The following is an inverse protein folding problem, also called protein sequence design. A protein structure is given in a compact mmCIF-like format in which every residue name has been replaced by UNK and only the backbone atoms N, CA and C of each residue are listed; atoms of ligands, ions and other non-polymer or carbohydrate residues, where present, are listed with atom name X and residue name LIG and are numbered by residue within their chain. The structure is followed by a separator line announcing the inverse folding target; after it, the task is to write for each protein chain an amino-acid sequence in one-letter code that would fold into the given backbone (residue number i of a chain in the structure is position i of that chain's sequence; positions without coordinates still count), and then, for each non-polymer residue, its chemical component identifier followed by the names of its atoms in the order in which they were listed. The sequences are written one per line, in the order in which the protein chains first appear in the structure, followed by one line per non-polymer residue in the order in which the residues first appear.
data_IF_231258316242
#
_entry.id   IF_231258316242
#
_cell.length_a   1.000
_cell.length_b   1.000
_cell.length_c   1.000
_cell.angle_alpha   90.00
_cell.angle_beta   90.00
_cell.angle_gamma   90.00
#
_symmetry.space_group_name_H-M   'P 1'
#
loop_
_entity.id
_entity.type
_entity.pdbx_description
1 polymer ?
#
# COMPACT_ATOMS: atom_id res chain seq x y z
N UNK A 1 7.47 7.80 25.06
CA UNK A 1 6.70 6.50 25.69
C UNK A 1 5.37 6.48 25.91
N UNK A 2 4.63 5.54 25.67
CA UNK A 2 2.91 5.12 25.44
C UNK A 2 2.29 5.40 23.98
N UNK A 3 2.04 4.21 23.69
CA UNK A 3 1.07 3.82 22.83
C UNK A 3 -0.75 4.58 22.70
N UNK A 4 -0.80 4.89 21.57
CA UNK A 4 -1.63 4.82 21.22
C UNK A 4 -2.32 4.63 19.76
N UNK A 5 -2.51 2.99 18.95
CA UNK A 5 -2.71 2.70 18.15
C UNK A 5 -3.37 3.95 17.34
N UNK A 6 -3.45 5.08 16.30
CA UNK A 6 -4.12 5.64 15.41
C UNK A 6 -5.24 4.79 15.32
N UNK A 7 -6.22 4.66 15.53
CA UNK A 7 -7.62 4.15 14.57
C UNK A 7 -7.46 4.46 13.59
N UNK A 8 -7.06 4.36 12.31
CA UNK A 8 -8.13 5.38 11.43
C UNK A 8 -9.21 6.29 11.48
N UNK A 9 -9.82 7.11 11.65
CA UNK A 9 -10.64 7.46 11.45
C UNK A 9 -11.38 8.35 10.19
N UNK A 10 -12.57 8.00 10.13
CA UNK A 10 -13.10 7.82 8.75
C UNK A 10 -14.31 8.37 8.88
N UNK A 11 -14.94 9.56 7.78
CA UNK A 11 -16.09 10.43 8.28
C UNK A 11 -17.03 9.99 7.37
N UNK A 12 -18.00 9.37 6.94
CA UNK A 12 -18.79 9.06 6.26
C UNK A 12 -20.48 9.83 5.96
N UNK A 13 -20.42 10.49 4.77
CA UNK A 13 -21.14 11.32 4.61
C UNK A 13 -22.24 10.95 3.30
N UNK A 14 -23.07 10.28 3.70
CA UNK A 14 -24.05 9.53 3.23
C UNK A 14 -25.41 9.30 3.68
N UNK A 15 -25.87 9.36 2.77
CA UNK A 15 -27.81 8.73 2.81
C UNK A 15 -28.53 7.81 2.70
N UNK A 16 -27.24 6.93 2.36
CA UNK A 16 -27.62 5.18 1.78
C UNK A 16 -27.03 4.58 2.74
N UNK A 17 -28.06 3.70 3.97
CA UNK A 17 -27.33 2.71 4.72
C UNK A 17 -26.47 1.78 3.99
N UNK A 18 -26.91 1.66 2.65
CA UNK A 18 -25.99 0.69 2.29
C UNK A 18 -24.55 0.63 1.87
N UNK A 19 -23.87 1.93 1.55
CA UNK A 19 -23.17 2.39 1.13
C UNK A 19 -22.34 2.45 3.22
N UNK A 20 -23.05 2.95 4.03
CA UNK A 20 -22.61 3.26 5.16
C UNK A 20 -22.16 1.35 5.90
N UNK A 21 -22.91 0.85 5.72
CA UNK A 21 -22.80 -1.11 5.84
C UNK A 21 -21.74 -1.04 4.94
N UNK A 22 -21.58 -1.57 3.89
CA UNK A 22 -20.57 -1.31 3.47
C UNK A 22 -18.85 -1.49 4.10
N UNK A 23 -18.72 0.27 4.26
CA UNK A 23 -17.61 0.76 4.21
C UNK A 23 -17.30 0.67 5.65
N UNK A 24 -18.72 0.65 6.96
CA UNK A 24 -17.83 -0.30 7.96
C UNK A 24 -17.73 -1.77 8.34
N UNK A 25 -18.22 -2.29 7.01
CA UNK A 25 -18.35 -4.05 7.11
C UNK A 25 -16.51 -3.70 6.21
N UNK A 26 -16.61 -2.60 5.56
CA UNK A 26 -14.86 -3.02 4.50
C UNK A 26 -13.72 -2.71 5.62
N UNK A 27 -14.16 -2.02 6.62
CA UNK A 27 -13.09 -1.17 7.97
C UNK A 27 -12.97 -1.58 9.02
N UNK A 28 -12.98 -3.42 9.35
CA UNK A 28 -13.90 -3.27 10.73
C UNK A 28 -12.75 -2.76 12.17
N UNK A 29 -11.70 -2.42 11.79
CA UNK A 29 -10.52 -1.86 12.97
C UNK A 29 -10.50 -0.12 12.60
N UNK A 30 -11.66 0.40 11.75
CA UNK A 30 -11.32 1.73 11.77
C UNK A 30 -12.60 2.04 12.50
N UNK A 31 -12.57 3.43 13.08
CA UNK A 31 -13.34 4.06 13.67
C UNK A 31 -14.43 5.03 12.67
N UNK A 32 -15.19 4.09 12.18
CA UNK A 32 -16.42 4.73 10.84
C UNK A 32 -17.49 5.82 11.79
N UNK A 33 -17.32 7.06 11.77
CA UNK A 33 -18.30 8.01 12.05
C UNK A 33 -19.40 8.50 10.98
N UNK A 34 -20.61 8.40 10.86
CA UNK A 34 -21.51 9.03 9.64
C UNK A 34 -22.59 9.33 10.02
N UNK A 35 -22.72 10.55 9.16
CA UNK A 35 -23.76 11.33 9.33
C UNK A 35 -24.59 11.44 7.61
N UNK A 36 -25.80 11.87 7.34
CA UNK A 36 -26.72 12.36 6.06
C UNK A 36 -25.86 13.60 5.83
N UNK A 37 -25.28 14.55 6.99
CA UNK A 37 -24.92 15.40 6.44
C UNK A 37 -23.93 16.59 7.54
N UNK A 38 -22.84 17.36 6.96
CA UNK A 38 -21.94 17.68 7.57
C UNK A 38 -22.57 18.51 8.76
N UNK A 39 -23.92 19.44 8.37
CA UNK A 39 -24.94 20.27 9.47
C UNK A 39 -25.89 19.68 10.65
N UNK A 40 -25.66 18.51 10.26
CA UNK A 40 -26.15 17.62 11.38
C UNK A 40 -24.96 16.69 13.01
N UNK A 41 -23.83 16.99 12.46
CA UNK A 41 -22.70 16.50 13.22
C UNK A 41 -22.39 17.30 14.42
N UNK A 42 -22.80 16.56 15.29
CA UNK A 42 -22.38 16.92 16.78
C UNK A 42 -20.96 18.09 16.94
N UNK A 43 -21.25 19.19 18.08
CA UNK A 43 -20.45 20.03 17.62
C UNK A 43 -19.16 19.70 18.23
N UNK A 44 -18.61 18.58 19.08
CA UNK A 44 -17.93 17.39 19.33
C UNK A 44 -17.22 16.63 18.22
N UNK A 45 -17.47 16.52 16.89
CA UNK A 45 -17.00 15.80 16.12
C UNK A 45 -16.46 16.93 14.82
N UNK A 46 -16.94 17.68 15.02
CA UNK A 46 -16.71 19.04 14.19
C UNK A 46 -15.48 19.18 14.64
N UNK A 47 -14.63 18.96 15.97
CA UNK A 47 -13.13 19.58 16.26
C UNK A 47 -12.09 18.38 16.38
N UNK A 48 -12.74 17.13 15.57
CA UNK A 48 -11.76 15.97 15.69
C UNK A 48 -11.12 16.21 13.65
N UNK A 49 -10.08 16.00 13.76
CA UNK A 49 -9.69 15.53 13.01
C UNK A 49 -10.12 13.86 11.96
N UNK A 50 -10.23 14.15 10.69
CA UNK A 50 -10.49 12.79 9.99
C UNK A 50 -9.18 12.41 9.12
N UNK A 51 -8.78 11.29 9.19
CA UNK A 51 -7.67 10.60 8.69
C UNK A 51 -8.55 10.79 6.65
N UNK A 52 -9.24 10.52 6.48
CA UNK A 52 -10.59 10.32 5.28
C UNK A 52 -12.05 10.49 5.56
N UNK A 53 -11.78 11.74 4.57
CA UNK A 53 -13.51 11.89 4.58
C UNK A 53 -14.46 11.66 3.00
N UNK A 54 -15.50 10.88 3.29
CA UNK A 54 -15.83 10.05 2.04
C UNK A 54 -17.74 11.15 2.08
N UNK A 55 -18.16 11.34 0.73
CA UNK A 55 -18.62 12.36 0.44
C UNK A 55 -20.45 11.73 -0.56
N UNK A 56 -21.35 11.07 -0.46
CA UNK A 56 -22.11 11.09 -1.41
C UNK A 56 -22.78 12.12 -2.01
N UNK A 57 -22.40 12.23 -3.12
CA UNK A 57 -23.18 13.68 -3.88
C UNK A 57 -24.59 12.99 -4.44
N UNK A 58 -25.73 13.77 -4.60
CA UNK A 58 -26.97 13.24 -4.34
C UNK A 58 -27.40 14.38 -5.84
N UNK A 59 -28.01 13.58 -6.42
CA UNK A 59 -28.79 14.31 -8.10
C UNK A 59 -29.80 15.83 -7.65
N UNK A 60 -28.73 16.69 -7.97
CA UNK A 60 -30.25 17.89 -7.07
C UNK A 60 -29.92 18.54 -5.88
N UNK A 61 -28.82 18.29 -5.15
CA UNK A 61 -28.22 18.91 -3.93
C UNK A 61 -27.29 20.03 -4.40
N UNK A 62 -27.74 20.99 -3.94
CA UNK A 62 -26.11 22.40 -4.09
C UNK A 62 -24.94 21.93 -3.74
N UNK A 63 -24.37 21.63 -4.80
CA UNK A 63 -22.62 21.89 -5.21
C UNK A 63 -21.67 20.88 -4.15
N UNK A 64 -20.76 20.38 -4.42
CA UNK A 64 -19.89 19.63 -3.41
C UNK A 64 -18.87 20.29 -2.80
N UNK A 65 -19.27 21.57 -2.14
CA UNK A 65 -18.47 22.13 -1.39
C UNK A 65 -19.10 22.58 -0.09
N UNK A 66 -20.89 22.31 -0.11
CA UNK A 66 -21.63 22.51 1.15
C UNK A 66 -21.27 21.27 2.36
N UNK A 67 -21.12 19.95 0.96
CA UNK A 67 -20.95 18.87 2.50
C UNK A 67 -20.12 18.73 2.95
N UNK A 68 -18.66 19.40 2.51
CA UNK A 68 -17.22 19.43 3.31
C UNK A 68 -17.42 20.52 4.35
N UNK A 69 -17.33 19.79 5.87
CA UNK A 69 -17.29 20.43 7.27
C UNK A 69 -16.12 21.43 7.15
N UNK A 70 -16.65 22.69 7.24
CA UNK A 70 -15.45 24.25 7.31
C UNK A 70 -14.00 23.83 8.25
N UNK A 71 -14.28 23.25 9.01
CA UNK A 71 -12.89 22.31 9.73
C UNK A 71 -11.85 20.95 9.38
N UNK A 72 -12.20 21.02 8.18
CA UNK A 72 -10.92 20.43 7.58
C UNK A 72 -10.03 20.66 7.22
N UNK A 73 -8.73 20.05 7.55
CA UNK A 73 -7.41 20.51 7.40
C UNK A 73 -7.41 19.27 5.25
N UNK A 74 -7.10 20.28 4.57
CA UNK A 74 -7.35 19.68 2.93
C UNK A 74 -5.84 19.30 3.20
N UNK A 75 -4.83 19.45 3.88
CA UNK A 75 -2.88 19.09 3.64
C UNK A 75 -3.42 17.60 4.22
N UNK A 76 -4.08 17.37 5.35
CA UNK A 76 -3.62 16.24 5.87
C UNK A 76 -5.23 14.85 5.73
N UNK A 77 -5.71 15.74 5.15
CA UNK A 77 -7.25 14.42 4.82
C UNK A 77 -7.25 13.92 3.69
N UNK A 78 -7.79 12.66 3.13
CA UNK A 78 -8.22 12.49 2.07
C UNK A 78 -9.72 12.40 1.73
N UNK A 79 -9.95 13.22 1.18
CA UNK A 79 -11.18 13.33 0.62
C UNK A 79 -11.76 12.46 -0.80
N UNK A 80 -12.75 11.77 -0.56
CA UNK A 80 -13.19 10.84 -1.58
C UNK A 80 -14.63 11.34 -1.97
N UNK A 81 -14.87 12.39 -3.11
CA UNK A 81 -16.48 12.82 -2.93
C UNK A 81 -17.00 11.74 -4.21
N UNK A 82 -18.10 11.38 -4.34
CA UNK A 82 -18.53 10.42 -5.71
C UNK A 82 -20.28 10.66 -5.65
N UNK A 83 -20.93 10.14 -6.80
CA UNK A 83 -22.24 9.48 -7.03
C UNK A 83 -22.09 7.73 -6.04
N UNK A 84 -23.56 8.02 -6.02
CA UNK A 84 -23.77 6.31 -5.29
C UNK A 84 -23.22 5.10 -5.83
N UNK A 85 -22.92 5.00 -7.13
CA UNK A 85 -22.29 4.00 -7.61
C UNK A 85 -20.62 4.01 -8.15
N UNK A 86 -20.34 4.98 -7.85
CA UNK A 86 -18.58 5.66 -7.46
C UNK A 86 -18.60 4.72 -5.94
N UNK A 87 -19.01 5.51 -5.30
CA UNK A 87 -18.39 4.60 -3.60
C UNK A 87 -18.76 3.85 -3.62
N UNK A 88 -19.88 3.12 -4.39
CA UNK A 88 -20.03 1.44 -4.16
C UNK A 88 -18.73 0.81 -4.70
N UNK A 89 -18.38 1.31 -5.95
CA UNK A 89 -16.94 0.39 -6.36
C UNK A 89 -15.60 0.93 -5.46
N UNK A 90 -15.07 2.31 -5.08
CA UNK A 90 -14.21 2.75 -4.12
C UNK A 90 -14.74 1.82 -2.76
N UNK A 91 -15.60 1.42 -2.20
CA UNK A 91 -16.02 0.63 -1.02
C UNK A 91 -15.49 -0.85 -1.87
N UNK A 92 -15.80 -1.60 -2.69
CA UNK A 92 -15.17 -3.04 -3.15
C UNK A 92 -13.60 -2.70 -3.24
N UNK A 93 -13.22 -2.04 -3.76
CA UNK A 93 -11.75 -1.93 -3.92
C UNK A 93 -11.16 -1.73 -2.29
N UNK A 94 -11.26 -0.46 -1.65
CA UNK A 94 -10.81 -0.69 -0.47
C UNK A 94 -11.29 -1.62 0.48
N UNK A 95 -12.19 -2.55 0.10
CA UNK A 95 -12.71 -4.16 0.85
C UNK A 95 -11.35 -4.91 0.31
N UNK A 96 -11.88 -5.31 -0.62
CA UNK A 96 -10.42 -6.29 -1.25
C UNK A 96 -9.02 -5.83 -1.05
N UNK A 97 -8.40 -4.88 -0.38
CA UNK A 97 -6.90 -4.53 0.15
C UNK A 97 -7.51 -4.55 1.87
N UNK A 98 -8.47 -4.45 2.55
CA UNK A 98 -8.48 -4.43 3.83
C UNK A 98 -9.23 -5.98 4.10
N UNK A 99 -10.06 -6.70 3.17
CA UNK A 99 -10.27 -8.38 3.32
C UNK A 99 -8.88 -8.91 3.10
N UNK A 100 -7.64 -8.78 2.86
CA UNK A 100 -6.74 -9.60 2.88
C UNK A 100 -5.91 -9.06 4.14
N UNK A 101 -5.97 -7.94 5.04
CA UNK A 101 -5.36 -7.52 6.70
C UNK A 101 -6.86 -8.68 7.35
N UNK A 102 -7.82 -8.55 7.53
CA UNK A 102 -8.85 -9.43 7.90
C UNK A 102 -8.79 -10.89 7.77
N UNK A 103 -8.51 -11.52 6.71
CA UNK A 103 -8.25 -12.51 5.97
C UNK A 103 -7.09 -13.54 6.93
N UNK A 104 -5.75 -12.30 7.56
CA UNK A 104 -4.96 -13.19 7.95
C UNK A 104 -5.27 -13.12 9.61
N UNK A 105 -6.68 -13.23 10.05
CA UNK A 105 -7.14 -13.72 11.77
C UNK A 105 -7.60 -14.87 12.20
N UNK A 106 -7.36 -15.93 11.11
CA UNK A 106 -7.82 -17.56 11.40
C UNK A 106 -7.18 -18.44 10.47
N UNK A 107 -6.26 -18.95 10.35
CA UNK A 107 -5.04 -18.81 11.26
C UNK A 107 -3.73 -19.39 10.49
N UNK A 108 -2.60 -19.23 10.77
CA UNK A 108 -1.60 -18.05 11.93
C UNK A 108 -0.26 -17.86 11.70
N UNK A 109 0.07 -17.02 10.40
CA UNK A 109 1.19 -16.89 9.79
C UNK A 109 1.31 -15.98 9.47
N UNK A 110 2.50 -14.71 9.43
CA UNK A 110 2.57 -13.71 8.83
C UNK A 110 2.81 -14.02 7.71
N UNK A 111 2.05 -12.79 6.91
CA UNK A 111 1.51 -13.09 5.67
C UNK A 111 2.72 -13.78 4.77
N UNK A 112 2.77 -14.94 3.48
CA UNK A 112 3.88 -15.17 3.33
C UNK A 112 4.44 -14.40 2.57
N UNK A 113 5.82 -14.12 1.58
CA UNK A 113 5.99 -13.93 0.73
C UNK A 113 5.13 -13.67 -0.49
N UNK A 114 4.88 -15.41 -0.12
CA UNK A 114 3.86 -15.63 -1.62
C UNK A 114 3.04 -15.69 -1.80
N UNK A 115 1.91 -15.34 -0.49
CA UNK A 115 0.66 -14.42 -0.60
C UNK A 115 0.53 -13.06 -0.68
N UNK A 116 1.75 -12.30 -0.41
CA UNK A 116 1.72 -11.21 -0.36
C UNK A 116 2.39 -10.67 -2.52
N UNK A 117 3.06 -11.93 -2.60
CA UNK A 117 3.48 -12.05 -4.05
C UNK A 117 2.06 -11.84 -5.24
N UNK A 118 1.49 -12.90 -4.63
CA UNK A 118 0.41 -13.03 -5.29
C UNK A 118 -0.64 -12.87 -5.65
N UNK A 119 -1.24 -11.63 -4.80
CA UNK A 119 -1.73 -10.67 -4.65
C UNK A 119 -1.48 -9.42 -5.43
N UNK A 120 -0.29 -9.03 -5.30
CA UNK A 120 0.44 -7.86 -5.94
C UNK A 120 0.75 -8.47 -7.18
N UNK A 121 1.42 -9.62 -7.55
CA UNK A 121 1.15 -9.87 -9.29
C UNK A 121 -0.06 -10.06 -9.76
N UNK A 122 -1.07 -10.17 -9.21
CA UNK A 122 -2.50 -10.65 -9.65
C UNK A 122 -3.29 -8.98 -10.81
N UNK A 123 -2.65 -8.45 -9.97
CA UNK A 123 -3.36 -7.11 -10.93
C UNK A 123 -2.12 -6.51 -12.23
N UNK A 124 -0.97 -6.44 -11.41
CA UNK A 124 0.28 -6.31 -13.00
C UNK A 124 0.31 -7.65 -14.02
N UNK A 125 -0.44 -8.59 -13.70
CA UNK A 125 -0.41 -9.43 -14.44
C UNK A 125 -1.62 -9.27 -15.65
N UNK A 126 -2.88 -9.31 -14.79
CA UNK A 126 -4.17 -8.40 -15.68
C UNK A 126 -3.71 -7.48 -16.47
N UNK A 127 -2.97 -6.38 -16.05
CA UNK A 127 -2.75 -5.03 -16.69
C UNK A 127 -2.08 -5.15 -18.10
N UNK A 128 -0.80 -6.19 -17.50
CA UNK A 128 0.11 -6.55 -18.99
C UNK A 128 -0.10 -7.29 -19.50
N UNK A 129 -1.52 -7.91 -19.79
CA UNK A 129 -2.31 -8.82 -20.33
C UNK A 129 -3.11 -8.02 -21.51
N UNK A 130 -3.59 -7.31 -21.18
CA UNK A 130 -4.31 -6.08 -21.90
C UNK A 130 -3.81 -5.10 -22.38
N UNK A 131 -2.38 -5.11 -21.92
CA UNK A 131 -1.43 -4.43 -23.38
C UNK A 131 -0.22 -5.41 -23.92
N UNK A 132 0.56 -4.99 -24.92
CA UNK A 132 1.25 -6.05 -25.92
C UNK A 132 2.66 -6.43 -25.02
N UNK A 133 2.32 -6.78 -23.61
CA UNK A 133 3.44 -6.33 -22.79
C UNK A 133 4.21 -8.62 -22.96
N UNK A 134 4.86 -8.50 -23.72
CA UNK A 134 5.97 -9.94 -24.10
C UNK A 134 7.07 -9.65 -22.87
N UNK A 135 7.64 -10.84 -22.01
CA UNK A 135 8.22 -10.98 -21.36
C UNK A 135 7.77 -10.77 -19.80
N UNK A 136 6.87 -10.88 -19.49
CA UNK A 136 6.63 -10.47 -18.19
C UNK A 136 7.30 -10.84 -17.05
N UNK A 137 7.57 -12.56 -17.49
CA UNK A 137 8.54 -13.32 -16.33
C UNK A 137 10.06 -13.07 -15.58
N UNK A 138 10.55 -12.28 -17.14
CA UNK A 138 12.43 -12.29 -16.60
C UNK A 138 12.01 -10.45 -16.04
N UNK A 139 11.14 -9.46 -16.71
CA UNK A 139 11.08 -8.26 -15.92
C UNK A 139 10.65 -8.66 -14.41
N UNK A 140 9.52 -9.59 -14.39
CA UNK A 140 9.33 -9.58 -12.58
C UNK A 140 10.70 -10.04 -12.02
N UNK A 141 11.13 -11.02 -12.37
CA UNK A 141 12.07 -11.55 -11.54
C UNK A 141 13.37 -10.60 -11.16
N UNK A 142 13.34 -10.13 -12.36
CA UNK A 142 14.77 -8.97 -12.17
C UNK A 142 14.22 -7.91 -11.12
N UNK A 143 13.14 -7.64 -10.98
CA UNK A 143 12.58 -6.98 -10.42
C UNK A 143 12.77 -7.14 -8.54
N UNK A 144 12.42 -8.51 -8.50
CA UNK A 144 12.91 -9.19 -7.57
C UNK A 144 14.40 -9.43 -6.53
N UNK A 145 15.05 -9.99 -7.75
CA UNK A 145 16.13 -10.24 -7.59
C UNK A 145 17.24 -9.34 -7.36
N UNK A 146 17.35 -8.05 -7.80
CA UNK A 146 17.75 -6.98 -7.64
C UNK A 146 17.40 -6.31 -5.81
N UNK A 147 17.02 -6.15 -5.51
CA UNK A 147 16.59 -5.75 -4.68
C UNK A 147 17.06 -6.74 -3.42
N UNK A 148 17.04 -7.91 -3.86
CA UNK A 148 17.30 -9.07 -2.81
C UNK A 148 19.08 -9.39 -2.48
N UNK A 149 19.43 -9.21 -3.90
CA UNK A 149 21.00 -9.05 -3.83
C UNK A 149 21.47 -7.87 -3.17
N UNK A 150 21.00 -6.81 -3.70
CA UNK A 150 21.56 -5.56 -3.03
C UNK A 150 21.51 -5.48 -1.65
N UNK A 151 20.77 -5.71 -1.20
CA UNK A 151 20.44 -6.56 0.67
C UNK A 151 21.51 -6.79 0.88
N UNK A 152 21.71 -8.78 0.41
CA UNK A 152 22.72 -9.74 0.81
C UNK A 152 24.01 -9.21 0.78
N UNK A 153 24.33 -7.86 -0.34
CA UNK A 153 25.42 -7.72 -0.76
C UNK A 153 25.97 -6.67 0.90
N UNK A 154 24.40 -6.32 1.49
CA UNK A 154 25.34 -4.60 2.04
C UNK A 154 25.50 -5.62 3.63
N UNK A 155 24.25 -6.58 3.62
CA UNK A 155 24.74 -7.51 5.37
C UNK A 155 26.00 -8.03 5.67
N UNK A 156 26.52 -8.52 4.04
CA UNK A 156 28.06 -9.38 4.29
C UNK A 156 29.21 -8.11 3.89
N UNK A 157 28.66 -6.62 4.09
CA UNK A 157 29.89 -5.53 3.71
C UNK A 157 30.40 -5.45 2.31
N UNK A 158 29.63 -6.07 1.07
CA UNK A 158 30.00 -6.33 -0.05
C UNK A 158 31.04 -7.71 -0.22
N UNK A 159 31.01 -8.54 0.76
CA UNK A 159 31.76 -9.71 0.42
C UNK A 159 31.00 -10.48 -0.38
N UNK A 160 31.23 -10.88 -1.82
CA UNK A 160 30.57 -11.83 -2.49
C UNK A 160 30.61 -13.17 -2.26
N UNK A 161 31.71 -13.23 -1.60
CA UNK A 161 31.59 -15.19 -1.62
C UNK A 161 30.31 -15.42 -0.17
N UNK A 162 30.40 -14.30 0.79
CA UNK A 162 29.51 -14.79 1.66
C UNK A 162 28.15 -14.41 1.40
N UNK A 163 27.90 -13.47 0.56
CA UNK A 163 26.48 -13.04 -0.09
C UNK A 163 26.17 -14.53 -0.85
N UNK A 164 26.85 -14.98 -1.47
CA UNK A 164 26.53 -15.71 -2.37
C UNK A 164 25.71 -16.92 -1.68
N UNK A 165 26.48 -17.26 -0.44
CA UNK A 165 26.81 -18.49 0.69
C UNK A 165 25.26 -17.95 0.98
N UNK A 166 24.72 -16.92 1.76
CA UNK A 166 23.75 -16.23 2.45
C UNK A 166 22.78 -16.98 1.10
N UNK A 167 22.99 -16.63 0.11
CA UNK A 167 21.76 -15.92 -0.61
C UNK A 167 21.71 -17.86 -1.33
N UNK A 168 22.77 -18.53 -1.13
CA UNK A 168 22.06 -20.22 -1.32
C UNK A 168 23.03 -20.17 -2.80
N UNK A 169 23.47 -19.34 -3.19
CA UNK A 169 23.63 -19.12 -4.92
C UNK A 169 25.18 -19.64 -5.22
N UNK A 170 25.73 -19.56 -6.45
CA UNK A 170 27.00 -19.69 -7.07
C UNK A 170 27.76 -18.51 -6.57
N UNK A 171 28.73 -18.07 -6.12
CA UNK A 171 29.85 -16.98 -6.66
C UNK A 171 29.67 -16.28 -8.05
N UNK A 172 29.91 -17.16 -8.93
CA UNK A 172 29.75 -16.92 -10.23
C UNK A 172 28.53 -16.62 -10.47
N UNK A 173 27.70 -17.15 -10.48
CA UNK A 173 26.28 -16.49 -10.63
C UNK A 173 25.45 -15.54 -9.93
N UNK A 174 26.09 -15.18 -8.79
CA UNK A 174 25.68 -14.42 -8.17
C UNK A 174 26.46 -12.83 -8.65
N UNK A 175 28.25 -12.84 -9.06
CA UNK A 175 28.85 -12.20 -9.86
C UNK A 175 28.00 -11.64 -11.32
N UNK A 176 27.62 -12.68 -12.13
CA UNK A 176 27.10 -12.52 -13.78
C UNK A 176 25.63 -11.41 -13.31
N UNK A 177 24.79 -12.09 -12.01
CA UNK A 177 23.47 -11.25 -11.36
C UNK A 177 23.41 -10.25 -11.44
N UNK A 178 24.76 -10.12 -10.60
CA UNK A 178 25.17 -8.05 -10.12
C UNK A 178 25.46 -7.54 -11.54
N UNK A 179 25.89 -8.17 -12.37
CA UNK A 179 26.34 -7.43 -13.83
C UNK A 179 25.59 -6.82 -14.19
N UNK A 180 24.16 -8.10 -14.69
CA UNK A 180 23.33 -7.84 -15.51
C UNK A 180 21.82 -6.98 -14.84
N UNK A 181 21.95 -6.85 -13.69
CA UNK A 181 21.22 -6.00 -12.48
C UNK A 181 21.44 -4.69 -12.57
N UNK A 182 23.02 -4.58 -12.94
CA UNK A 182 23.53 -3.11 -12.59
C UNK A 182 23.66 -2.67 -11.26
N UNK A 183 24.19 -3.80 -10.43
CA UNK A 183 24.26 -3.02 -9.18
C UNK A 183 24.95 -2.88 -8.14
N UNK A 184 25.08 -1.89 -7.72
CA UNK A 184 27.15 -0.97 -7.54
C UNK A 184 27.00 -1.65 -6.47
N UNK A 185 28.37 -2.08 -6.55
CA UNK A 185 29.17 -3.01 -5.47
C UNK A 185 30.56 -1.94 -5.30
N UNK A 186 30.56 -1.26 -4.38
CA UNK A 186 31.71 -0.37 -3.62
C UNK A 186 32.85 -1.92 -3.97
N UNK A 187 33.72 -1.67 -4.89
CA UNK A 187 34.97 -2.12 -4.58
C UNK A 187 35.69 -1.85 -3.37
N UNK A 188 36.08 -2.80 -2.77
CA UNK A 188 37.63 -2.44 -1.88
C UNK A 188 38.51 -2.01 -2.70
N UNK A 189 39.26 -0.81 -3.33
CA UNK A 189 40.14 -1.08 -4.40
C UNK A 189 41.26 -1.50 -2.93
N UNK A 190 42.02 -2.33 -3.08
CA UNK A 190 43.21 -2.64 -2.57
C UNK A 190 44.01 -1.44 -3.45
N UNK A 191 44.34 -0.36 -2.40
CA UNK A 191 45.27 0.61 -3.06
C UNK A 191 46.12 1.37 -1.77
N UNK A 192 46.93 0.27 -1.53
CA UNK A 192 48.28 0.78 -1.38
C UNK A 192 49.59 0.14 -2.09
N UNK A 193 49.71 0.73 -2.69
CA UNK A 193 50.89 1.25 -3.82
C UNK A 193 52.34 0.20 -3.34
N UNK A 194 52.74 -0.29 -4.12
CA UNK A 194 54.03 -1.42 -4.27
C UNK A 194 54.70 -0.29 -5.00
N UNK A 195 55.66 0.69 -3.84
CA UNK A 195 56.44 1.57 -3.73
C UNK A 195 57.12 0.71 -2.42
N UNK A 196 58.51 -0.39 -3.37
CA UNK A 196 60.03 -0.66 -2.69
C UNK A 196 60.77 -1.03 -3.35
#
# INVERSE_FOLDING_TARGET
MSLTSSVFSILLLTGDPEILSQFKHAFKDASVTAAKDASMLPKDVTRRTFDAVIIELKPGSAGGAAAIPPNIDHTHTLLITGSRTVLKRASKFMQAMARQKAAGANGKEALSLEDYLEWKMGDFVKGMRDGSGRNLHPMLINAIERPLITRALQETKGNQIQAAELLGLNRNTLRKRIQDLHIPVKRKRASQTREA
#
